data_IF_124265972996
#
_entry.id   IF_124265972996
#
_cell.length_a   1.000
_cell.length_b   1.000
_cell.length_c   1.000
_cell.angle_alpha   90.00
_cell.angle_beta   90.00
_cell.angle_gamma   90.00
#
_symmetry.space_group_name_H-M   'P 1'
#
loop_
_entity.id
_entity.type
_entity.pdbx_description
1 polymer ?
#
# COMPACT_ATOMS: atom_id res chain seq x y z
N UNK A 1 -16.59 0.94 -33.42
CA UNK A 1 -15.54 0.90 -32.55
C UNK A 1 -15.92 0.00 -31.62
N UNK A 2 -14.94 -0.81 -30.83
CA UNK A 2 -15.52 -2.23 -29.91
C UNK A 2 -15.03 -1.44 -28.78
N UNK A 3 -16.58 -1.70 -27.74
CA UNK A 3 -16.24 -1.03 -26.33
C UNK A 3 -15.11 -1.64 -25.61
N UNK A 4 -14.38 -2.58 -25.95
CA UNK A 4 -13.16 -2.73 -24.97
C UNK A 4 -12.39 -2.17 -25.06
N UNK A 5 -12.29 -0.70 -25.82
CA UNK A 5 -11.77 0.26 -25.81
C UNK A 5 -11.31 1.07 -24.62
N UNK A 6 -12.73 1.15 -23.99
CA UNK A 6 -13.39 2.08 -22.93
C UNK A 6 -13.76 1.41 -21.96
N UNK A 7 -13.21 1.23 -20.68
CA UNK A 7 -14.17 0.91 -19.71
C UNK A 7 -14.53 1.35 -19.10
N UNK A 8 -15.64 1.14 -18.00
CA UNK A 8 -16.65 2.15 -17.08
C UNK A 8 -15.79 2.01 -15.67
N UNK A 9 -16.51 3.79 -15.29
CA UNK A 9 -15.68 3.88 -14.45
C UNK A 9 -16.36 3.15 -13.08
N UNK A 10 -15.06 2.97 -12.06
CA UNK A 10 -15.89 2.13 -10.71
C UNK A 10 -15.49 2.83 -9.56
N UNK A 11 -16.63 2.65 -8.58
CA UNK A 11 -16.49 3.41 -7.56
C UNK A 11 -16.86 2.79 -6.29
N UNK A 12 -16.07 2.71 -5.25
CA UNK A 12 -16.03 2.08 -3.83
C UNK A 12 -16.38 3.11 -2.71
N UNK A 13 -17.16 2.92 -2.19
CA UNK A 13 -17.31 3.77 -0.77
C UNK A 13 -16.36 3.00 0.07
N UNK A 14 -15.99 3.35 1.10
CA UNK A 14 -14.93 2.88 1.97
C UNK A 14 -15.82 2.23 3.19
N UNK A 15 -17.15 2.84 3.32
CA UNK A 15 -18.22 2.11 4.58
C UNK A 15 -18.41 1.18 4.03
N UNK A 16 -18.14 0.60 2.54
CA UNK A 16 -18.61 -0.78 1.91
C UNK A 16 -17.45 -2.20 1.99
N UNK A 17 -16.36 -1.87 2.83
CA UNK A 17 -15.34 -2.63 2.88
C UNK A 17 -15.29 -2.75 4.81
N UNK A 18 -14.80 -3.97 5.25
CA UNK A 18 -14.34 -3.91 6.69
C UNK A 18 -13.05 -4.15 7.19
N UNK A 19 -12.31 -3.20 8.10
CA UNK A 19 -10.93 -2.99 8.01
C UNK A 19 -10.78 -4.80 8.39
N UNK A 20 -9.36 -4.76 7.86
CA UNK A 20 -8.69 -5.99 7.82
C UNK A 20 -7.53 -5.80 8.31
N UNK A 21 -7.04 -6.84 9.65
CA UNK A 21 -5.34 -6.84 9.92
C UNK A 21 -4.59 -7.06 8.83
N UNK A 22 -3.60 -6.20 8.66
CA UNK A 22 -2.10 -6.50 8.07
C UNK A 22 -1.50 -7.30 8.69
N UNK A 23 -0.08 -7.59 8.40
CA UNK A 23 0.82 -9.14 9.42
C UNK A 23 1.53 -8.15 10.25
N UNK A 24 1.12 -6.37 10.31
CA UNK A 24 2.06 -6.02 11.79
C UNK A 24 1.10 -5.76 12.76
N UNK A 25 1.27 -6.07 13.69
CA UNK A 25 0.44 -4.93 15.01
C UNK A 25 0.03 -3.61 14.45
N UNK A 26 -0.92 -3.11 14.90
CA UNK A 26 -1.74 -1.82 14.91
C UNK A 26 -1.56 -1.12 13.99
N UNK A 27 -1.76 -2.16 12.78
CA UNK A 27 -2.24 -1.77 11.05
C UNK A 27 -3.45 -2.23 10.59
N UNK A 28 -4.59 -1.84 10.28
CA UNK A 28 -5.46 -2.35 9.55
C UNK A 28 -5.49 -1.63 8.00
N UNK A 29 -6.30 -1.89 7.13
CA UNK A 29 -6.23 -1.72 5.77
C UNK A 29 -7.88 -1.93 5.31
N UNK A 30 -8.51 -1.21 4.66
CA UNK A 30 -9.43 -1.35 3.93
C UNK A 30 -8.98 -1.30 2.66
N UNK A 31 -8.77 -2.53 1.55
CA UNK A 31 -8.61 -2.37 0.18
C UNK A 31 -10.22 -2.01 -1.03
N UNK A 32 -10.06 -1.21 -1.54
CA UNK A 32 -11.14 -0.68 -2.32
C UNK A 32 -10.85 -1.18 -3.59
N UNK A 33 -10.07 -1.67 -4.08
CA UNK A 33 -9.27 -1.93 -5.54
C UNK A 33 -7.79 -2.76 -5.21
N UNK A 34 -7.86 -4.00 -6.46
CA UNK A 34 -6.91 -4.45 -6.25
C UNK A 34 -6.99 -5.73 -7.47
N UNK A 35 -5.78 -5.66 -7.63
CA UNK A 35 -5.72 -6.69 -9.25
C UNK A 35 -6.01 -7.98 -9.17
N UNK A 36 -6.95 -8.60 -10.07
CA UNK A 36 -7.08 -9.63 -10.49
C UNK A 36 -6.58 -10.60 -11.48
N UNK A 37 -7.25 -11.90 -11.63
CA UNK A 37 -6.09 -12.73 -12.69
C UNK A 37 -7.39 -12.13 -13.93
N UNK A 38 -8.33 -11.23 -13.79
CA UNK A 38 -9.16 -10.78 -15.14
C UNK A 38 -8.89 -9.28 -15.31
N UNK A 39 -8.17 -8.85 -14.57
CA UNK A 39 -7.26 -7.20 -13.98
C UNK A 39 -6.08 -7.54 -13.90
N UNK A 40 -4.94 -8.22 -14.04
CA UNK A 40 -4.30 -7.94 -13.44
C UNK A 40 -3.46 -6.29 -13.29
N UNK A 41 -3.67 -5.79 -14.37
CA UNK A 41 -3.27 -4.12 -14.09
C UNK A 41 -3.78 -3.35 -13.56
N UNK A 42 -4.86 -4.10 -12.89
CA UNK A 42 -5.92 -2.96 -11.85
C UNK A 42 -4.77 -2.26 -10.37
N UNK A 43 -4.72 -1.14 -9.88
CA UNK A 43 -4.05 -1.16 -8.58
C UNK A 43 -4.23 -1.89 -7.81
N UNK A 44 -3.42 -1.46 -6.51
CA UNK A 44 -3.60 -2.07 -5.28
C UNK A 44 -4.36 -0.76 -4.82
N UNK A 45 -5.24 -0.21 -4.25
CA UNK A 45 -5.25 0.72 -3.40
C UNK A 45 -6.58 0.97 -2.57
N UNK A 46 -6.65 1.67 -1.82
CA UNK A 46 -7.11 1.62 -0.26
C UNK A 46 -6.93 2.84 0.48
N UNK A 47 -7.04 2.63 2.20
CA UNK A 47 -6.74 3.25 3.25
C UNK A 47 -6.19 2.10 4.07
N UNK A 48 -5.10 2.56 4.68
CA UNK A 48 -4.38 1.94 6.11
C UNK A 48 -4.46 2.74 7.48
N UNK A 49 -4.79 2.66 8.20
CA UNK A 49 -4.98 3.24 9.62
C UNK A 49 -4.17 2.71 10.51
N UNK A 50 -3.11 3.17 11.22
CA UNK A 50 -2.26 3.19 11.99
C UNK A 50 -2.87 3.41 13.46
N UNK A 51 -2.32 2.35 14.32
CA UNK A 51 -2.55 3.28 15.89
C UNK A 51 -1.39 3.54 16.44
N UNK A 52 -1.46 4.91 17.50
CA UNK A 52 -0.47 5.08 17.77
C UNK A 52 1.05 4.06 18.37
N UNK A 53 2.11 4.18 18.18
CA UNK A 53 3.66 3.52 18.11
C UNK A 53 3.59 2.44 17.50
N UNK A 54 2.78 2.41 16.35
CA UNK A 54 2.80 0.83 15.00
C UNK A 54 3.88 1.43 14.32
N UNK A 55 4.53 0.31 13.33
CA UNK A 55 5.86 0.51 12.81
C UNK A 55 5.82 -0.78 11.80
N UNK A 56 6.87 -0.78 10.71
CA UNK A 56 6.92 -2.31 10.17
C UNK A 56 8.66 -2.04 9.93
N UNK A 57 8.76 -3.21 9.77
CA UNK A 57 10.03 -3.21 9.39
C UNK A 57 10.44 -2.66 7.75
N UNK A 58 11.95 -2.35 7.57
CA UNK A 58 12.65 -1.94 6.26
C UNK A 58 12.19 -3.44 5.09
N UNK A 59 11.87 -3.02 4.23
CA UNK A 59 11.48 -4.25 3.06
C UNK A 59 11.44 -3.19 1.76
N UNK A 60 11.77 -3.95 0.57
CA UNK A 60 11.50 -3.18 -0.63
C UNK A 60 10.81 -4.30 -1.36
N UNK A 61 9.86 -3.15 -2.47
CA UNK A 61 9.26 -3.51 -3.69
C UNK A 61 9.60 -3.34 -4.87
N UNK A 62 9.02 -4.18 -5.82
CA UNK A 62 9.19 -4.14 -7.14
C UNK A 62 7.92 -3.52 -7.93
N UNK A 63 7.17 -2.40 -7.31
CA UNK A 63 6.08 -2.05 -8.17
C UNK A 63 6.40 -0.58 -7.47
N UNK A 64 5.57 0.66 -8.01
CA UNK A 64 5.91 2.06 -7.57
C UNK A 64 4.14 2.06 -6.62
N UNK A 65 4.64 3.29 -6.10
CA UNK A 65 3.34 3.30 -4.94
C UNK A 65 3.04 5.29 -4.60
N UNK A 66 1.90 5.45 -4.22
CA UNK A 66 1.78 6.84 -3.53
C UNK A 66 1.20 7.13 -2.11
N UNK A 67 1.61 7.66 -1.35
CA UNK A 67 0.64 7.50 0.24
C UNK A 67 0.24 8.86 0.24
N UNK A 68 -0.83 8.86 0.74
CA UNK A 68 -1.59 10.51 0.75
C UNK A 68 -1.75 10.72 2.60
N UNK A 69 -1.34 10.87 3.06
CA UNK A 69 -1.73 11.43 4.71
C UNK A 69 -2.54 12.15 4.95
N UNK A 70 -3.82 11.46 5.35
CA UNK A 70 -5.02 12.00 5.54
C UNK A 70 -5.34 12.58 6.94
N UNK A 71 -4.72 11.66 7.94
CA UNK A 71 -4.83 12.01 9.47
C UNK A 71 -2.97 11.82 10.06
N UNK A 72 -3.34 12.65 11.00
CA UNK A 72 -1.84 11.87 12.09
C UNK A 72 -0.66 12.28 11.43
N UNK A 73 0.26 12.05 12.26
CA UNK A 73 2.08 12.72 11.62
C UNK A 73 2.57 11.13 11.70
N UNK A 74 3.60 11.01 10.66
CA UNK A 74 4.59 9.69 10.53
C UNK A 74 5.51 10.21 10.59
N UNK A 75 7.09 9.60 11.43
CA UNK A 75 8.63 9.63 10.78
C UNK A 75 9.03 8.81 9.86
N UNK A 76 9.28 9.26 8.92
CA UNK A 76 9.79 8.72 7.31
C UNK A 76 11.02 9.27 7.63
N UNK A 77 12.16 7.87 7.72
CA UNK A 77 13.47 8.83 7.61
C UNK A 77 13.76 9.62 9.06
N UNK A 78 14.48 10.83 8.82
CA UNK A 78 14.45 11.35 9.61
C UNK A 78 13.40 13.12 9.45
N UNK A 79 12.73 12.35 8.56
CA UNK A 79 11.62 13.73 8.11
C UNK A 79 10.27 13.44 8.87
N UNK A 80 9.26 14.18 9.44
CA UNK A 80 8.17 14.33 9.83
C UNK A 80 7.29 14.81 9.10
N UNK A 81 6.33 13.96 8.74
CA UNK A 81 4.90 14.47 7.66
C UNK A 81 3.49 14.22 8.27
N UNK A 82 3.03 15.22 8.22
CA UNK A 82 1.83 15.38 8.45
C UNK A 82 0.51 15.17 7.65
N UNK A 83 -0.14 15.73 7.82
CA UNK A 83 -2.04 15.53 6.92
C UNK A 83 -1.48 16.41 5.30
N UNK A 84 -1.97 15.78 4.48
CA UNK A 84 -1.60 16.88 3.16
C UNK A 84 -0.33 16.39 2.44
N UNK A 85 0.43 15.49 3.26
CA UNK A 85 1.63 14.94 2.72
C UNK A 85 1.29 14.11 1.38
N UNK A 86 1.73 14.13 -0.08
CA UNK A 86 2.06 13.26 -0.81
C UNK A 86 3.02 12.28 -0.77
N UNK A 87 3.41 11.33 -0.58
CA UNK A 87 4.81 10.24 -0.48
C UNK A 87 4.76 9.75 -1.97
N UNK A 88 5.78 9.42 -2.55
CA UNK A 88 5.84 8.86 -3.74
C UNK A 88 7.01 7.57 -3.32
N UNK A 89 6.79 6.93 -4.35
CA UNK A 89 8.30 5.85 -3.91
C UNK A 89 8.37 4.68 -5.27
N UNK A 90 9.35 5.33 -6.24
CA UNK A 90 9.23 4.91 -7.36
C UNK A 90 9.04 3.34 -7.61
N UNK A 91 9.40 2.76 -8.83
CA UNK A 91 9.61 1.31 -9.07
C UNK A 91 11.02 1.40 -9.25
N UNK A 92 12.09 0.12 -9.09
CA UNK A 92 11.70 -0.18 -7.55
C UNK A 92 11.93 0.76 -6.76
N UNK A 93 11.90 -0.10 -5.64
CA UNK A 93 12.42 0.91 -3.62
C UNK A 93 12.06 0.01 -2.72
N UNK A 94 13.42 0.65 -2.29
CA UNK A 94 13.36 0.29 -0.83
C UNK A 94 12.48 1.64 -0.06
N UNK A 95 11.34 0.66 0.95
CA UNK A 95 10.78 1.12 1.66
C UNK A 95 11.41 1.62 3.05
N UNK A 96 11.51 3.13 3.51
CA UNK A 96 11.11 3.41 4.32
C UNK A 96 10.17 3.38 5.33
N UNK A 97 10.33 2.56 6.29
CA UNK A 97 9.14 2.49 7.28
C UNK A 97 8.60 3.61 8.12
N UNK A 98 7.24 3.93 7.63
CA UNK A 98 6.58 4.86 8.48
C UNK A 98 6.60 4.52 9.93
N UNK A 99 6.69 5.23 10.84
CA UNK A 99 6.62 5.17 12.52
C UNK A 99 5.45 6.12 12.50
N UNK A 100 4.60 6.17 13.96
CA UNK A 100 3.80 7.32 14.14
C UNK A 100 3.66 6.59 15.84
N UNK A 101 3.87 8.15 16.31
CA UNK A 101 3.33 8.03 17.59
C UNK A 101 1.81 8.63 17.59
N UNK A 102 1.21 9.39 16.77
CA UNK A 102 -0.04 9.82 17.20
C UNK A 102 -1.08 8.77 16.64
N UNK A 103 -0.58 7.58 15.84
CA UNK A 103 -1.82 7.14 15.17
C UNK A 103 -2.08 8.27 13.68
N UNK A 104 -2.95 7.24 12.70
CA UNK A 104 -3.33 8.05 11.86
C UNK A 104 -3.54 7.24 10.74
N UNK A 105 -3.86 7.80 9.00
CA UNK A 105 -4.54 7.43 8.66
C UNK A 105 -3.97 7.84 7.06
N UNK A 106 -4.03 7.20 6.41
CA UNK A 106 -3.05 7.20 4.55
C UNK A 106 -3.95 6.41 3.76
N UNK A 107 -3.89 7.55 2.95
CA UNK A 107 -4.72 6.31 1.25
C UNK A 107 -3.49 5.98 0.42
N UNK A 108 -3.47 4.96 -0.21
CA UNK A 108 -2.88 4.79 -1.14
C UNK A 108 -3.20 3.94 -2.01
N UNK A 109 -1.87 3.72 -3.23
CA UNK A 109 -2.23 3.54 -4.61
C UNK A 109 -0.69 2.79 -4.99
N UNK A 110 -1.22 1.73 -5.01
CA UNK A 110 0.37 0.98 -5.99
C UNK A 110 -0.20 0.27 -6.82
N UNK A 111 0.72 0.45 -7.53
CA UNK A 111 0.76 0.40 -9.36
C UNK A 111 1.98 -0.67 -10.02
N UNK A 112 1.94 -0.88 -10.95
CA UNK A 112 3.08 -1.32 -11.97
C UNK A 112 3.84 -0.49 -12.19
N UNK A 113 5.30 -0.77 -12.56
CA UNK A 113 5.96 -0.18 -13.02
C UNK A 113 7.01 -0.89 -14.38
N UNK A 114 8.25 -0.19 -13.95
CA UNK A 114 8.98 -1.01 -15.44
C UNK A 114 9.47 -2.49 -14.63
N UNK A 115 9.79 -2.90 -13.43
CA UNK A 115 10.29 -3.92 -13.06
C UNK A 115 9.07 -4.50 -13.11
N UNK A 116 7.88 -3.99 -12.81
CA UNK A 116 6.86 -5.14 -12.42
C UNK A 116 6.51 -6.19 -13.92
N UNK A 117 6.61 -5.42 -15.34
CA UNK A 117 6.67 -6.09 -16.39
C UNK A 117 4.74 -6.76 -16.31
N UNK A 118 3.39 -6.14 -16.17
CA UNK A 118 2.74 -6.44 -16.46
C UNK A 118 2.21 -7.49 -15.62
N UNK A 119 2.69 -7.87 -14.75
CA UNK A 119 2.49 -9.14 -14.05
C UNK A 119 1.51 -8.18 -12.98
N UNK A 120 0.70 -9.15 -12.12
CA UNK A 120 0.26 -8.24 -10.87
C UNK A 120 1.02 -8.16 -9.86
N UNK A 121 0.60 -7.13 -8.93
CA UNK A 121 1.52 -6.17 -8.30
C UNK A 121 2.24 -7.46 -6.93
N UNK A 122 1.13 -7.86 -6.15
CA UNK A 122 1.18 -9.01 -5.50
C UNK A 122 0.37 -10.54 -6.09
N UNK A 123 1.34 -11.05 -6.51
CA UNK A 123 1.23 -12.27 -7.38
C UNK A 123 1.42 -13.73 -6.47
N UNK A 124 1.49 -13.51 -5.32
CA UNK A 124 1.71 -14.63 -3.98
C UNK A 124 3.09 -14.39 -3.69
N UNK A 125 4.16 -13.59 -3.69
CA UNK A 125 5.66 -13.14 -3.81
C UNK A 125 5.47 -12.54 -2.22
N UNK A 126 4.58 -11.61 -1.75
CA UNK A 126 4.55 -10.59 -0.92
C UNK A 126 2.98 -10.58 -0.44
N UNK A 127 3.14 -11.40 0.71
CA UNK A 127 1.29 -11.60 1.12
C UNK A 127 1.56 -10.87 2.74
N UNK A 128 0.52 -9.38 1.93
CA UNK A 128 0.88 -8.27 3.36
C UNK A 128 -0.34 -8.95 4.64
N UNK A 129 -1.26 -9.80 4.52
CA UNK A 129 -2.15 -10.41 5.23
C UNK A 129 -1.42 -11.22 6.06
N UNK A 130 -0.52 -12.17 5.81
CA UNK A 130 0.37 -13.00 6.55
C UNK A 130 0.99 -12.53 7.54
N UNK A 131 1.21 -13.26 9.08
CA UNK A 131 1.84 -12.84 9.87
C UNK A 131 3.01 -13.41 10.32
N UNK A 132 3.94 -13.96 9.16
CA UNK A 132 4.88 -14.36 9.46
C UNK A 132 6.34 -13.34 9.32
N UNK A 133 6.88 -13.96 9.71
CA UNK A 133 8.46 -13.39 9.46
C UNK A 133 8.77 -12.27 8.70
N UNK A 134 8.84 -11.10 8.08
CA UNK A 134 9.19 -10.30 7.06
C UNK A 134 10.55 -10.59 6.17
N UNK A 135 11.49 -11.27 7.26
CA UNK A 135 12.99 -11.57 6.98
C UNK A 135 12.68 -12.86 5.52
N UNK A 136 11.69 -13.45 5.88
CA UNK A 136 11.59 -14.47 5.01
C UNK A 136 11.02 -14.68 3.26
N UNK A 137 11.07 -12.98 3.33
CA UNK A 137 10.43 -12.54 1.78
C UNK A 137 11.39 -11.65 1.42
N UNK A 138 11.73 -10.25 1.69
CA UNK A 138 12.49 -9.25 0.95
C UNK A 138 13.16 -8.25 1.93
N UNK A 139 13.68 -8.54 2.89
CA UNK A 139 13.81 -7.70 3.78
C UNK A 139 15.42 -7.26 3.53
N UNK A 140 15.76 -6.33 3.60
CA UNK A 140 17.14 -5.94 3.79
C UNK A 140 17.60 -4.99 5.11
N UNK A 141 19.10 -5.31 5.20
CA UNK A 141 19.11 -4.07 6.60
C UNK A 141 20.46 -3.83 6.16
#
# INVERSE_FOLDING_TARGET
MSNRDHQPMEAMHADDRSWETLRWPGQESKMLFHPSPERPTAPNAGLVRYEPGSHHPFHKHDFAQVWYILEGEFQIGEALHGPGTMLFYPDPHFEAPPSTRTGGLMLFVQYQGPTTGGRPIYDGRFNMKERRAIAEENVER
#
